data_IF_264742941141
#
_entry.id   IF_264742941141
#
_cell.length_a   1.000
_cell.length_b   1.000
_cell.length_c   1.000
_cell.angle_alpha   90.00
_cell.angle_beta   90.00
_cell.angle_gamma   90.00
#
_symmetry.space_group_name_H-M   'P 1'
#
loop_
_entity.id
_entity.type
_entity.pdbx_description
1 polymer ?
#
# COMPACT_ATOMS: atom_id res chain seq x y z
N UNK A 1 27.25 7.16 -12.00
CA UNK A 1 26.02 7.22 -12.42
C UNK A 1 25.36 7.62 -11.57
N UNK A 2 25.24 8.77 -10.29
CA UNK A 2 24.66 8.98 -9.32
C UNK A 2 22.68 8.80 -9.87
N UNK A 3 22.07 7.82 -9.44
CA UNK A 3 20.30 8.63 -9.55
C UNK A 3 19.93 9.26 -8.50
N UNK A 4 19.80 10.47 -9.04
CA UNK A 4 19.64 11.60 -8.62
C UNK A 4 18.22 11.15 -7.32
N UNK A 5 18.75 11.05 -6.40
CA UNK A 5 17.53 10.60 -5.40
C UNK A 5 16.57 11.97 -5.07
N UNK A 6 17.40 12.87 -4.90
CA UNK A 6 16.56 14.42 -5.10
C UNK A 6 15.51 14.39 -5.90
N UNK A 7 15.73 14.34 -7.26
CA UNK A 7 14.45 13.93 -8.35
C UNK A 7 13.79 12.83 -8.24
N UNK A 8 14.11 11.73 -7.86
CA UNK A 8 13.23 10.65 -8.02
C UNK A 8 12.31 11.04 -6.59
N UNK A 9 12.20 12.16 -5.23
CA UNK A 9 11.75 12.34 -4.34
C UNK A 9 10.90 12.97 -4.71
N UNK A 10 11.21 14.48 -5.31
CA UNK A 10 10.36 15.39 -5.86
C UNK A 10 9.19 14.88 -6.90
N UNK A 11 9.60 13.89 -8.11
CA UNK A 11 8.86 13.21 -8.80
C UNK A 11 7.75 12.30 -7.74
N UNK A 12 7.74 11.28 -6.83
CA UNK A 12 7.04 10.65 -5.99
C UNK A 12 5.94 11.20 -5.52
N UNK A 13 6.51 12.76 -5.12
CA UNK A 13 5.96 14.09 -4.47
C UNK A 13 4.75 14.52 -5.55
N UNK A 14 5.17 14.63 -6.52
CA UNK A 14 4.65 15.45 -7.58
C UNK A 14 3.32 13.77 -7.95
N UNK A 15 3.33 12.93 -7.92
CA UNK A 15 2.66 11.61 -8.35
C UNK A 15 1.89 11.72 -6.89
N UNK A 16 1.82 11.88 -5.80
CA UNK A 16 0.89 12.42 -4.78
C UNK A 16 -0.07 13.00 -4.64
N UNK A 17 0.46 14.43 -5.04
CA UNK A 17 -0.45 15.58 -4.98
C UNK A 17 -1.11 15.27 -6.69
N UNK A 18 -0.73 14.53 -7.71
CA UNK A 18 -1.34 14.63 -9.27
C UNK A 18 -2.77 13.96 -8.64
N UNK A 19 -4.00 14.78 -8.85
CA UNK A 19 -5.38 13.85 -8.59
C UNK A 19 -6.00 14.05 -9.87
N UNK A 20 -5.57 13.55 -10.60
CA UNK A 20 -5.96 12.82 -12.23
C UNK A 20 -5.20 12.01 -12.48
N UNK A 21 -5.55 10.63 -12.85
CA UNK A 21 -5.21 9.25 -12.91
C UNK A 21 -3.36 9.71 -14.54
N UNK A 22 -3.95 10.39 -15.23
CA UNK A 22 -3.43 10.98 -16.20
C UNK A 22 -1.75 11.74 -16.17
N UNK A 23 -1.92 12.78 -15.13
CA UNK A 23 -0.96 13.16 -14.67
C UNK A 23 0.08 12.60 -13.75
N UNK A 24 -0.87 11.02 -13.19
CA UNK A 24 0.09 10.15 -12.33
C UNK A 24 0.91 9.47 -13.50
N UNK A 25 0.25 8.87 -14.59
CA UNK A 25 0.52 8.27 -15.37
C UNK A 25 1.68 8.53 -15.97
N UNK A 26 1.80 9.82 -16.42
CA UNK A 26 2.80 10.70 -16.72
C UNK A 26 4.53 10.62 -16.15
N UNK A 27 4.08 10.90 -14.83
CA UNK A 27 4.84 10.58 -13.38
C UNK A 27 5.63 9.79 -13.48
N UNK A 28 4.48 8.30 -13.14
CA UNK A 28 5.32 6.86 -13.54
C UNK A 28 5.52 6.57 -14.54
N UNK A 29 5.46 7.09 -15.99
CA UNK A 29 6.44 6.97 -16.77
C UNK A 29 7.66 7.58 -16.45
N UNK A 30 8.04 8.79 -16.31
CA UNK A 30 9.12 8.96 -15.99
C UNK A 30 10.01 8.58 -14.88
N UNK A 31 9.43 7.97 -13.98
CA UNK A 31 10.10 7.32 -12.67
C UNK A 31 10.48 6.13 -12.96
N UNK A 32 9.20 5.46 -13.97
CA UNK A 32 10.20 4.01 -14.50
C UNK A 32 11.41 4.33 -15.74
N UNK A 33 11.37 5.25 -16.37
CA UNK A 33 12.88 5.35 -16.73
C UNK A 33 13.93 5.73 -16.05
N UNK A 34 13.99 5.97 -14.96
CA UNK A 34 14.61 6.47 -13.84
C UNK A 34 14.89 4.95 -13.04
N UNK A 35 14.49 3.98 -13.47
CA UNK A 35 14.00 2.44 -12.42
C UNK A 35 13.42 2.51 -11.63
N UNK A 36 12.94 3.38 -11.38
CA UNK A 36 11.55 2.85 -9.95
C UNK A 36 10.19 2.97 -10.58
N UNK A 37 10.02 1.84 -9.97
CA UNK A 37 8.48 1.07 -10.42
C UNK A 37 7.67 1.40 -9.10
N UNK A 38 5.91 1.65 -9.73
CA UNK A 38 4.86 1.51 -9.04
C UNK A 38 4.80 0.53 -8.39
N UNK A 39 4.51 0.25 -6.59
CA UNK A 39 3.87 -1.29 -6.58
C UNK A 39 2.55 -0.62 -5.71
N UNK A 40 1.56 -0.96 -6.82
CA UNK A 40 0.23 -1.38 -6.54
C UNK A 40 -0.46 -2.89 -6.46
N UNK A 41 -1.15 -3.12 -5.10
CA UNK A 41 -1.80 -4.14 -4.63
C UNK A 41 -2.85 -4.05 -4.81
N UNK A 42 -3.79 -5.25 -5.28
CA UNK A 42 -4.99 -5.42 -5.56
C UNK A 42 -5.53 -5.62 -3.80
N UNK A 43 -6.90 -5.17 -3.48
CA UNK A 43 -8.06 -6.02 -2.22
C UNK A 43 -7.96 -7.26 -2.27
N UNK A 44 -7.99 -7.89 -1.73
CA UNK A 44 -7.82 -9.37 -1.19
C UNK A 44 -6.40 -10.28 -0.81
N UNK A 45 -5.52 -9.47 -1.40
CA UNK A 45 -4.10 -10.10 -1.87
C UNK A 45 -3.64 -9.87 -0.06
N UNK A 46 -2.56 -11.10 -0.35
CA UNK A 46 -1.98 -11.27 1.15
C UNK A 46 -1.24 -9.91 1.65
N UNK A 47 -1.24 -9.65 3.19
CA UNK A 47 -0.41 -8.68 3.16
C UNK A 47 0.71 -9.01 3.72
N UNK A 48 1.79 -8.25 3.08
CA UNK A 48 3.26 -8.62 2.91
C UNK A 48 3.71 -7.81 3.68
N UNK A 49 4.73 -7.89 5.38
CA UNK A 49 5.45 -6.49 5.67
C UNK A 49 6.92 -6.33 4.68
N UNK A 50 7.36 -6.89 4.06
CA UNK A 50 8.26 -6.43 3.41
C UNK A 50 8.11 -5.27 1.88
N UNK A 51 7.01 -5.64 2.05
CA UNK A 51 6.41 -4.31 0.99
C UNK A 51 5.46 -3.39 0.95
N UNK A 52 4.44 -4.10 2.29
CA UNK A 52 3.45 -2.87 2.53
C UNK A 52 3.24 -2.58 4.24
N UNK A 53 3.08 -1.63 3.97
CA UNK A 53 2.59 -0.87 5.43
C UNK A 53 1.06 -0.77 5.75
N UNK A 54 1.01 -1.34 6.69
CA UNK A 54 -0.34 -1.65 7.57
C UNK A 54 -0.68 -0.03 8.17
N UNK A 55 -1.59 1.05 7.55
CA UNK A 55 -1.82 2.25 8.30
C UNK A 55 -2.95 2.15 8.93
N UNK A 56 -3.94 0.88 8.64
CA UNK A 56 -5.50 0.91 9.28
C UNK A 56 -5.56 -0.32 9.45
N UNK A 57 -6.70 -0.88 10.13
CA UNK A 57 -7.00 -2.25 10.54
C UNK A 57 -8.29 -2.45 10.13
N UNK A 58 -9.05 -3.10 9.46
CA UNK A 58 -10.41 -3.07 9.95
C UNK A 58 -11.15 -4.57 9.80
N UNK A 59 -12.20 -4.49 10.55
CA UNK A 59 -12.39 -5.94 10.80
C UNK A 59 -13.11 -6.45 9.78
N UNK A 60 -12.55 -8.06 9.41
CA UNK A 60 -12.71 -8.72 8.16
C UNK A 60 -14.00 -9.06 7.93
N UNK A 61 -14.85 -9.40 7.11
CA UNK A 61 -16.32 -9.52 6.78
C UNK A 61 -16.24 -11.18 6.82
N UNK A 62 -15.28 -11.60 6.64
CA UNK A 62 -15.20 -13.38 6.65
C UNK A 62 -14.10 -13.39 7.63
N UNK A 63 -13.79 -14.83 8.32
CA UNK A 63 -12.24 -15.33 9.13
C UNK A 63 -11.43 -15.57 8.13
N UNK A 64 -11.60 -16.21 6.84
CA UNK A 64 -10.93 -16.04 5.66
C UNK A 64 -10.10 -15.03 4.79
N UNK A 65 -10.44 -13.88 4.96
CA UNK A 65 -10.28 -12.55 4.66
C UNK A 65 -8.98 -11.99 5.57
N UNK A 66 -9.19 -12.70 7.21
CA UNK A 66 -7.75 -11.99 7.90
C UNK A 66 -6.72 -12.42 7.56
N UNK A 67 -5.92 -10.96 7.48
CA UNK A 67 -4.25 -10.74 6.99
C UNK A 67 -4.25 -10.34 5.95
N UNK A 68 -5.71 -10.16 5.47
CA UNK A 68 -5.02 -9.89 3.86
C UNK A 68 -5.49 -8.39 3.66
N UNK A 69 -5.58 -7.45 2.43
CA UNK A 69 -5.35 -6.52 2.25
C UNK A 69 -6.68 -5.66 1.80
N UNK A 70 -7.38 -5.26 2.68
CA UNK A 70 -8.78 -4.65 2.80
C UNK A 70 -8.72 -3.30 1.28
N UNK A 71 -7.60 -2.44 1.26
CA UNK A 71 -7.96 -1.53 0.52
C UNK A 71 -6.37 -0.94 0.41
N UNK A 72 -6.13 -0.82 -0.88
CA UNK A 72 -5.13 0.29 -0.89
C UNK A 72 -5.12 1.94 -0.89
N UNK A 73 -4.32 2.42 0.22
CA UNK A 73 -4.38 3.79 0.57
C UNK A 73 -3.68 4.47 -0.09
N UNK A 74 -3.00 4.27 -0.11
CA UNK A 74 -1.33 5.15 -1.09
C UNK A 74 -0.45 3.97 -1.99
N UNK A 75 0.10 4.09 -3.01
CA UNK A 75 0.85 3.11 -3.80
C UNK A 75 2.32 3.02 -3.15
N UNK A 76 2.51 2.27 -3.15
CA UNK A 76 4.38 2.35 -2.60
C UNK A 76 5.04 2.59 -3.89
N UNK A 77 6.78 2.57 -3.92
CA UNK A 77 7.30 2.63 -4.97
C UNK A 77 8.99 2.01 -4.31
N UNK A 78 9.33 1.26 -5.41
CA UNK A 78 10.61 0.31 -5.49
C UNK A 78 11.35 1.23 -6.45
N UNK A 79 13.24 1.25 -5.90
CA UNK A 79 13.82 1.62 -7.23
C UNK A 79 15.10 -0.11 -7.03
N UNK A 80 14.87 -0.44 -7.89
CA UNK A 80 15.40 -1.72 -8.88
C UNK A 80 15.80 -2.87 -7.10
N UNK A 81 16.54 -2.82 -5.96
CA UNK A 81 16.76 -3.62 -4.90
C UNK A 81 16.15 -2.84 -3.80
N UNK A 82 15.95 -1.66 -3.69
CA UNK A 82 15.41 -0.82 -2.56
C UNK A 82 14.49 -0.11 -2.58
N UNK A 83 13.36 -0.79 -1.81
CA UNK A 83 11.97 0.08 -1.07
C UNK A 83 12.76 1.45 -0.97
N UNK A 84 11.63 2.69 -1.57
CA UNK A 84 12.08 4.17 -1.41
C UNK A 84 10.59 4.25 -0.33
N UNK A 85 9.37 3.75 -0.56
CA UNK A 85 8.13 3.98 0.03
C UNK A 85 7.70 2.87 0.09
N UNK A 86 6.92 1.87 1.11
CA UNK A 86 6.08 0.52 1.39
C UNK A 86 4.48 1.14 0.98
N UNK A 87 3.86 0.27 0.46
CA UNK A 87 2.39 0.85 -0.21
C UNK A 87 1.30 0.81 0.90
N UNK A 88 1.06 1.60 1.21
CA UNK A 88 -0.19 1.86 2.64
C UNK A 88 -1.21 1.33 2.68
N UNK A 89 -1.57 0.12 2.89
CA UNK A 89 -2.61 -0.29 2.92
C UNK A 89 -2.99 -0.55 4.03
N UNK A 90 -4.63 -1.01 3.85
CA UNK A 90 -5.44 -1.16 5.13
C UNK A 90 -5.98 -2.85 5.07
N UNK A 91 -5.38 -3.34 6.24
CA UNK A 91 -5.29 -4.88 6.39
C UNK A 91 -6.86 -5.21 7.43
N UNK A 92 -7.26 -6.67 6.76
CA UNK A 92 -8.42 -7.03 7.49
C UNK A 92 -7.79 -7.75 8.44
N UNK A 93 -8.21 -7.40 9.61
CA UNK A 93 -7.85 -8.21 11.21
C UNK A 93 -9.19 -8.85 11.07
N UNK A 94 -9.05 -10.12 12.67
CA UNK A 94 -9.91 -10.69 13.14
C UNK A 94 -10.83 -9.62 13.64
N UNK A 95 -11.95 -9.42 13.98
CA UNK A 95 -13.47 -9.27 14.33
C UNK A 95 -13.02 -9.40 15.68
N UNK A 96 -12.73 -9.00 16.97
CA UNK A 96 -12.55 -9.53 18.21
C UNK A 96 -13.72 -9.81 18.67
N UNK A 97 -14.88 -10.65 18.03
CA UNK A 97 -16.13 -11.01 18.34
C UNK A 97 -15.76 -11.63 20.25
N UNK A 98 -16.33 -10.15 20.82
CA UNK A 98 -16.45 -10.26 22.22
C UNK A 98 -17.39 -11.89 22.15
N UNK A 99 -16.91 -13.02 22.92
CA UNK A 99 -17.79 -14.18 22.95
C UNK A 99 -19.06 -12.81 24.21
N UNK A 100 -20.00 -12.95 23.07
CA UNK A 100 -21.23 -12.14 24.38
C UNK A 100 -21.36 -13.65 25.92
N UNK A 101 -20.76 -13.16 26.76
CA UNK A 101 -20.63 -14.18 27.71
C UNK A 101 -22.32 -14.52 28.02
N UNK A 102 -22.74 -16.27 28.05
CA UNK A 102 -24.13 -16.39 27.91
C UNK A 102 -24.10 -16.77 29.46
N UNK A 103 -24.50 -15.51 29.85
CA UNK A 103 -25.25 -15.64 31.62
C UNK A 103 -26.34 -16.38 31.54
N UNK A 104 -25.91 -17.66 31.88
CA UNK A 104 -27.15 -18.57 31.87
C UNK A 104 -27.57 -18.28 33.07
N UNK A 105 -29.03 -17.91 33.20
CA UNK A 105 -29.52 -18.40 34.77
C UNK A 105 -31.18 -18.03 34.11
#
# INVERSE_FOLDING_TARGET
MGFDFERIGGLIAAADVAADGHERAAVEQQLGALGVQCLSVTPGAVFDPTVHRAVARVPAPSPGQVNTIAATVRPGWRCADRILRYVEVRVFVAASHCPSAGGTS
#
